data_IF_934362273368
#
_entry.id   IF_934362273368
#
_cell.length_a   1.000
_cell.length_b   1.000
_cell.length_c   1.000
_cell.angle_alpha   90.00
_cell.angle_beta   90.00
_cell.angle_gamma   90.00
#
_symmetry.space_group_name_H-M   'P 1'
#
loop_
_entity.id
_entity.type
_entity.pdbx_description
1 polymer ?
#
# COMPACT_ATOMS: atom_id res chain seq x y z
N UNK A 1 3.44 -14.91 -41.96
CA UNK A 1 3.44 -13.46 -42.23
C UNK A 1 3.13 -12.15 -41.13
N UNK A 2 3.99 -11.88 -40.82
CA UNK A 2 3.96 -10.01 -41.29
C UNK A 2 3.20 -9.47 -40.30
N UNK A 3 3.16 -8.67 -39.02
CA UNK A 3 4.03 -7.77 -39.54
C UNK A 3 3.21 -6.18 -39.25
N UNK A 4 2.76 -5.69 -37.54
CA UNK A 4 3.04 -4.59 -37.99
C UNK A 4 3.44 -3.71 -36.16
N UNK A 5 4.91 -3.31 -36.37
CA UNK A 5 5.76 -2.43 -35.45
C UNK A 5 5.60 -0.82 -36.22
N UNK A 6 4.45 -0.40 -35.35
CA UNK A 6 4.93 1.24 -35.70
C UNK A 6 5.24 1.86 -34.83
N UNK A 7 6.43 2.30 -33.61
CA UNK A 7 7.04 3.00 -34.45
C UNK A 7 6.59 4.54 -34.32
N UNK A 8 7.33 5.06 -33.19
CA UNK A 8 7.09 6.75 -33.08
C UNK A 8 6.74 7.29 -31.73
N UNK A 9 8.52 7.06 -31.79
CA UNK A 9 9.26 7.94 -30.07
C UNK A 9 8.70 9.67 -30.07
N UNK A 10 8.51 10.52 -29.07
CA UNK A 10 8.76 11.85 -29.18
C UNK A 10 7.89 13.01 -29.85
N UNK A 11 6.94 13.70 -29.39
CA UNK A 11 7.01 14.87 -29.58
C UNK A 11 6.25 15.54 -28.63
N UNK A 12 6.80 15.67 -26.98
CA UNK A 12 6.19 16.98 -26.35
C UNK A 12 6.61 18.16 -27.32
N UNK A 13 5.16 18.62 -27.58
CA UNK A 13 5.69 20.26 -28.23
C UNK A 13 4.32 21.14 -27.35
N UNK A 14 5.08 21.81 -26.54
CA UNK A 14 4.18 22.81 -26.10
C UNK A 14 4.81 24.02 -27.07
N UNK A 15 3.44 24.40 -27.33
CA UNK A 15 3.82 26.02 -28.08
C UNK A 15 2.86 26.86 -27.41
N UNK A 16 2.97 27.16 -26.43
CA UNK A 16 2.75 28.97 -26.59
C UNK A 16 2.84 30.13 -26.83
N UNK A 17 2.32 30.75 -27.85
CA UNK A 17 2.38 31.93 -28.13
C UNK A 17 1.18 32.10 -28.61
N UNK A 18 0.50 33.32 -27.94
CA UNK A 18 0.33 34.65 -28.34
C UNK A 18 0.43 35.13 -29.62
N UNK A 19 -0.78 35.29 -30.21
CA UNK A 19 -1.22 37.13 -30.90
C UNK A 19 -2.61 37.11 -30.96
N UNK A 20 -3.43 37.65 -30.44
CA UNK A 20 -4.50 38.08 -30.40
C UNK A 20 -5.08 39.46 -29.34
N UNK A 21 -4.42 40.52 -29.20
CA UNK A 21 -5.38 41.67 -28.61
C UNK A 21 -6.48 43.03 -29.53
N UNK A 22 -7.05 42.56 -29.09
CA UNK A 22 -8.20 44.10 -29.57
C UNK A 22 -9.20 44.40 -28.59
N UNK A 23 -8.76 45.31 -27.64
CA UNK A 23 -10.01 46.09 -26.99
C UNK A 23 -10.44 46.79 -28.21
N UNK A 24 -12.02 47.13 -27.64
CA UNK A 24 -12.89 47.22 -25.99
C UNK A 24 -14.11 46.93 -26.08
N UNK A 25 -14.95 46.58 -25.66
CA UNK A 25 -16.00 47.17 -25.13
C UNK A 25 -16.70 47.19 -23.94
N UNK A 26 -16.58 48.41 -22.26
CA UNK A 26 -17.28 47.82 -21.32
C UNK A 26 -18.30 47.51 -21.24
N UNK A 27 -18.36 45.84 -20.53
CA UNK A 27 -19.63 45.34 -19.91
C UNK A 27 -19.22 45.74 -18.49
N UNK A 28 -19.74 46.48 -17.55
CA UNK A 28 -19.60 46.88 -15.92
C UNK A 28 -20.92 46.09 -15.60
N UNK A 29 -20.52 44.90 -14.81
CA UNK A 29 -21.34 44.34 -13.76
C UNK A 29 -21.22 43.29 -13.20
N UNK A 30 -20.97 42.43 -11.80
CA UNK A 30 -20.13 42.89 -11.16
C UNK A 30 -19.64 41.41 -10.63
N UNK A 31 -18.67 41.36 -10.18
CA UNK A 31 -18.08 40.11 -9.46
C UNK A 31 -19.08 39.06 -8.60
N UNK A 32 -20.15 38.77 -8.92
CA UNK A 32 -20.84 37.83 -7.94
C UNK A 32 -20.46 36.39 -8.02
N UNK A 33 -19.72 37.11 -7.08
CA UNK A 33 -19.47 35.45 -6.16
C UNK A 33 -19.00 34.21 -7.10
N UNK A 34 -17.74 33.90 -7.33
CA UNK A 34 -16.91 33.27 -7.34
C UNK A 34 -16.67 32.40 -5.99
N UNK A 35 -18.08 31.89 -5.78
CA UNK A 35 -17.84 31.03 -4.45
C UNK A 35 -16.72 30.23 -4.30
N UNK A 36 -15.85 30.71 -3.25
CA UNK A 36 -14.88 29.86 -3.08
C UNK A 36 -15.00 28.12 -3.03
N UNK A 37 -14.56 27.81 -3.68
CA UNK A 37 -14.93 26.09 -3.53
C UNK A 37 -14.90 25.60 -2.64
N UNK A 38 -16.52 25.42 -1.63
CA UNK A 38 -16.36 25.22 -0.08
C UNK A 38 -15.82 24.49 0.04
N UNK A 39 -14.73 24.55 1.11
CA UNK A 39 -13.62 23.21 1.14
C UNK A 39 -14.19 21.79 1.28
N UNK A 40 -14.08 21.05 0.59
CA UNK A 40 -14.74 19.41 0.82
C UNK A 40 -13.60 19.31 1.94
N UNK A 41 -12.53 19.62 1.96
CA UNK A 41 -11.81 18.73 2.87
C UNK A 41 -11.85 18.95 4.49
N UNK A 42 -12.93 19.96 5.00
CA UNK A 42 -13.16 19.86 6.33
C UNK A 42 -14.25 19.45 6.72
N UNK A 43 -14.87 18.64 5.90
CA UNK A 43 -16.16 17.96 6.63
C UNK A 43 -16.28 16.39 7.35
N UNK A 44 -16.30 16.29 8.26
CA UNK A 44 -16.59 15.08 9.14
C UNK A 44 -16.68 13.69 8.32
N UNK A 45 -17.34 14.30 7.07
CA UNK A 45 -17.77 12.43 5.85
C UNK A 45 -16.63 12.88 5.46
N UNK A 46 -15.81 13.90 4.80
CA UNK A 46 -14.53 13.95 4.32
C UNK A 46 -13.60 13.79 4.75
N UNK A 47 -13.12 13.52 6.22
CA UNK A 47 -12.19 12.48 7.11
C UNK A 47 -12.26 11.40 7.47
N UNK A 48 -13.75 11.04 7.47
CA UNK A 48 -13.91 9.18 7.40
C UNK A 48 -14.16 8.83 6.77
N UNK A 49 -14.07 9.44 4.81
CA UNK A 49 -13.76 8.26 3.84
C UNK A 49 -12.34 7.87 3.64
N UNK A 50 -11.28 9.39 4.32
CA UNK A 50 -10.00 9.54 4.36
C UNK A 50 -9.39 8.02 5.01
N UNK A 51 -10.41 8.06 5.97
CA UNK A 51 -9.84 6.99 7.13
C UNK A 51 -10.26 5.98 6.58
N UNK A 52 -11.04 5.73 6.07
CA UNK A 52 -11.83 4.39 5.68
C UNK A 52 -10.51 4.11 3.88
N UNK A 53 -10.21 4.85 3.89
CA UNK A 53 -8.75 5.00 2.42
C UNK A 53 -8.07 4.68 3.12
N UNK A 54 -7.72 5.04 3.35
CA UNK A 54 -6.35 4.49 4.49
C UNK A 54 -6.46 3.35 5.19
N UNK A 55 -7.25 2.76 5.95
CA UNK A 55 -7.72 1.68 6.49
C UNK A 55 -8.11 0.65 5.22
N UNK A 56 -8.38 0.31 4.18
CA UNK A 56 -8.20 -0.40 3.11
C UNK A 56 -6.81 -0.48 2.42
N UNK A 57 -6.23 0.76 2.55
CA UNK A 57 -4.79 0.38 1.75
C UNK A 57 -3.76 -0.28 2.67
N UNK A 58 -4.36 -0.21 4.13
CA UNK A 58 -3.52 -1.17 4.95
C UNK A 58 -3.71 -2.06 4.99
N UNK A 59 -4.20 -3.05 4.80
CA UNK A 59 -4.79 -4.30 4.19
C UNK A 59 -4.51 -4.68 3.06
N UNK A 60 -4.74 -3.93 1.96
CA UNK A 60 -4.35 -3.80 0.46
C UNK A 60 -2.65 -4.34 0.77
N UNK A 61 -2.01 -3.77 1.51
CA UNK A 61 -0.65 -3.29 1.21
C UNK A 61 -0.20 -4.57 1.80
N UNK A 62 -0.52 -5.07 2.95
CA UNK A 62 -0.38 -6.12 4.02
C UNK A 62 -0.43 -7.65 2.62
N UNK A 63 -1.37 -7.44 1.82
CA UNK A 63 -1.79 -8.87 1.13
C UNK A 63 -0.95 -8.89 -0.14
N UNK A 64 -0.50 -7.57 -0.53
CA UNK A 64 0.34 -7.55 -1.10
C UNK A 64 1.90 -8.12 -0.78
N UNK A 65 2.22 -7.70 0.44
CA UNK A 65 3.51 -7.83 1.01
C UNK A 65 3.30 -9.62 0.96
N UNK A 66 2.29 -9.99 1.27
CA UNK A 66 2.49 -11.16 2.06
C UNK A 66 2.68 -12.36 0.51
N UNK A 67 1.72 -11.80 -0.70
CA UNK A 67 1.82 -12.53 -1.97
C UNK A 67 3.39 -11.97 -2.23
N UNK A 68 4.07 -10.85 -2.34
CA UNK A 68 5.46 -11.36 -2.59
C UNK A 68 6.54 -11.90 -1.78
N UNK A 69 6.33 -11.66 -0.62
CA UNK A 69 7.26 -12.89 0.59
C UNK A 69 7.12 -14.41 -0.20
N UNK A 70 5.61 -14.84 -0.20
CA UNK A 70 5.75 -16.19 -0.37
C UNK A 70 6.02 -16.51 -1.86
N UNK A 71 6.13 -15.90 -3.18
CA UNK A 71 7.24 -16.38 -4.28
C UNK A 71 8.19 -15.84 -3.83
N UNK A 72 8.89 -15.25 -2.72
CA UNK A 72 9.83 -15.37 -2.53
C UNK A 72 10.79 -16.69 -1.80
N UNK A 73 9.89 -16.84 -0.90
CA UNK A 73 10.18 -18.34 -0.40
C UNK A 73 9.89 -20.03 -1.29
N UNK A 74 8.87 -19.34 -2.63
CA UNK A 74 8.91 -20.29 -3.93
C UNK A 74 10.24 -20.49 -4.36
N UNK A 75 10.50 -19.42 -4.64
CA UNK A 75 11.84 -19.55 -5.22
C UNK A 75 12.75 -19.66 -4.54
N UNK A 76 13.14 -19.61 -2.84
CA UNK A 76 14.14 -19.90 -2.18
C UNK A 76 13.71 -20.29 -1.16
N UNK A 77 13.42 -21.28 -0.68
CA UNK A 77 12.74 -22.11 0.61
C UNK A 77 13.42 -21.60 1.79
N UNK A 78 14.96 -21.84 1.84
CA UNK A 78 15.66 -21.13 3.05
C UNK A 78 15.83 -19.35 3.20
N UNK A 79 14.78 -18.75 2.85
CA UNK A 79 15.23 -17.58 2.80
C UNK A 79 14.70 -17.12 4.20
N UNK A 80 15.37 -17.28 4.93
CA UNK A 80 15.00 -16.79 6.55
C UNK A 80 13.98 -15.28 6.56
N UNK A 81 14.80 -14.35 6.29
CA UNK A 81 14.17 -13.01 6.35
C UNK A 81 12.69 -12.64 5.76
N UNK A 82 12.65 -13.96 4.46
CA UNK A 82 10.98 -13.77 3.98
C UNK A 82 9.96 -14.22 4.97
N UNK A 83 10.63 -15.41 5.14
CA UNK A 83 9.65 -15.98 6.76
C UNK A 83 9.45 -15.23 7.76
N UNK A 84 10.48 -14.46 7.85
CA UNK A 84 9.94 -13.38 9.35
C UNK A 84 8.79 -12.69 9.02
N UNK A 85 9.48 -11.79 7.85
CA UNK A 85 8.64 -10.96 7.27
C UNK A 85 7.10 -11.83 6.79
N UNK A 86 6.81 -12.90 6.08
CA UNK A 86 5.57 -13.41 5.97
C UNK A 86 5.14 -13.49 7.59
N UNK A 87 5.75 -13.85 8.63
CA UNK A 87 5.31 -13.79 9.98
C UNK A 87 4.59 -12.76 10.73
N UNK A 88 5.00 -11.47 10.36
CA UNK A 88 5.18 -9.80 10.61
C UNK A 88 3.42 -10.05 9.75
N UNK A 89 3.46 -9.95 8.66
CA UNK A 89 2.28 -9.42 7.67
C UNK A 89 1.25 -10.51 8.38
N UNK A 90 1.39 -11.86 8.31
CA UNK A 90 0.28 -12.35 8.93
C UNK A 90 -0.25 -12.52 10.10
N UNK A 91 0.41 -11.94 10.92
CA UNK A 91 0.46 -11.29 13.04
C UNK A 91 -0.72 -10.02 12.21
N UNK A 92 -0.12 -9.44 11.60
CA UNK A 92 -0.40 -7.95 11.63
C UNK A 92 -2.02 -7.87 10.99
N UNK A 93 -2.32 -8.67 10.42
CA UNK A 93 -3.40 -9.15 9.79
C UNK A 93 -4.62 -9.77 10.17
N UNK A 94 -3.72 -10.66 11.17
CA UNK A 94 -4.76 -11.23 12.22
C UNK A 94 -5.32 -10.42 12.92
N UNK A 95 -4.44 -9.71 13.68
CA UNK A 95 -4.70 -8.33 14.61
C UNK A 95 -5.88 -7.49 14.13
N UNK A 96 -5.82 -7.29 12.48
CA UNK A 96 -6.59 -6.12 11.76
C UNK A 96 -8.29 -7.37 11.44
N UNK A 97 -8.37 -8.60 11.14
CA UNK A 97 -8.88 -9.07 11.04
C UNK A 97 -10.13 -9.56 12.06
N UNK A 98 -10.15 -9.25 13.44
CA UNK A 98 -10.48 -9.69 14.58
C UNK A 98 -9.67 -11.59 15.30
N UNK A 99 -8.84 -10.94 15.74
CA UNK A 99 -8.53 -12.25 16.19
C UNK A 99 -8.00 -13.78 15.35
N UNK A 100 -7.65 -13.49 14.20
CA UNK A 100 -7.94 -14.86 13.34
C UNK A 100 -6.67 -15.21 13.28
N UNK A 101 -7.81 -16.22 14.33
CA UNK A 101 -6.58 -17.73 14.54
C UNK A 101 -5.61 -18.92 13.60
N UNK A 102 -6.35 -18.85 12.54
CA UNK A 102 -5.78 -19.28 11.31
C UNK A 102 -4.51 -18.21 10.49
N UNK A 103 -4.59 -16.97 10.86
CA UNK A 103 -3.20 -16.42 10.64
C UNK A 103 -2.37 -16.13 11.47
N UNK A 104 -3.19 -16.42 12.63
CA UNK A 104 -2.12 -16.78 14.15
C UNK A 104 -1.42 -17.98 13.70
N UNK A 105 -2.29 -18.84 13.12
CA UNK A 105 -1.16 -20.31 12.92
C UNK A 105 -0.29 -19.79 11.73
N UNK A 106 -0.28 -19.42 10.74
CA UNK A 106 0.72 -19.17 10.07
C UNK A 106 1.69 -18.59 10.23
N UNK A 107 1.29 -17.28 11.43
CA UNK A 107 2.45 -16.37 11.72
C UNK A 107 3.34 -16.79 12.36
N UNK A 108 2.83 -17.85 13.58
CA UNK A 108 3.43 -18.90 14.01
C UNK A 108 4.70 -19.90 13.37
N UNK A 109 3.78 -20.15 12.29
CA UNK A 109 4.76 -21.48 11.53
C UNK A 109 6.08 -20.40 10.58
N UNK A 110 5.88 -18.78 10.35
CA UNK A 110 6.86 -18.75 9.22
C UNK A 110 7.61 -18.47 10.72
N UNK A 111 7.62 -17.51 11.71
CA UNK A 111 8.74 -17.11 12.82
C UNK A 111 9.58 -18.43 13.28
N UNK A 112 9.00 -19.89 12.84
CA UNK A 112 9.20 -20.95 13.67
C UNK A 112 10.46 -21.46 12.19
N UNK A 113 10.14 -21.47 11.38
CA UNK A 113 10.95 -21.39 9.90
C UNK A 113 12.18 -20.22 9.98
N UNK A 114 11.84 -19.17 9.96
CA UNK A 114 13.12 -18.44 10.32
C UNK A 114 13.86 -18.51 11.39
N UNK A 115 13.48 -19.31 12.58
CA UNK A 115 14.43 -19.84 13.62
C UNK A 115 15.32 -21.05 13.66
N UNK A 116 14.51 -21.61 12.74
CA UNK A 116 15.44 -23.00 12.04
C UNK A 116 16.29 -22.50 10.76
N UNK A 117 16.08 -21.72 9.76
CA UNK A 117 16.87 -21.49 9.03
C UNK A 117 18.43 -20.67 9.40
N UNK A 118 17.87 -19.59 10.35
CA UNK A 118 18.57 -18.53 10.84
C UNK A 118 18.63 -18.12 12.44
N UNK A 119 18.74 -19.11 12.88
CA UNK A 119 18.58 -19.66 14.26
C UNK A 119 19.13 -18.09 15.42
N UNK A 120 20.41 -17.43 14.78
CA UNK A 120 21.29 -16.67 15.55
C UNK A 120 21.33 -15.09 14.39
N UNK A 121 20.47 -14.89 13.66
CA UNK A 121 20.06 -13.91 12.66
C UNK A 121 19.84 -12.72 13.62
N UNK A 122 20.02 -11.61 12.62
CA UNK A 122 19.62 -10.48 13.27
C UNK A 122 18.19 -10.03 13.64
N UNK A 123 17.20 -10.88 13.47
CA UNK A 123 15.80 -10.89 13.85
C UNK A 123 15.08 -12.00 14.70
N UNK A 124 16.67 -12.68 15.27
CA UNK A 124 15.91 -14.04 15.80
C UNK A 124 15.40 -14.01 17.71
N UNK A 125 15.43 -12.87 18.28
CA UNK A 125 15.13 -12.38 19.34
C UNK A 125 13.65 -11.51 19.07
N UNK A 126 13.35 -10.88 18.33
CA UNK A 126 12.08 -10.54 17.26
C UNK A 126 11.39 -11.82 17.11
N UNK A 127 11.78 -12.58 16.79
CA UNK A 127 11.08 -13.92 16.40
C UNK A 127 10.93 -14.82 17.43
N UNK A 128 11.63 -14.57 18.47
CA UNK A 128 10.84 -15.60 19.49
C UNK A 128 10.12 -14.82 20.18
N UNK A 129 10.34 -13.41 20.24
CA UNK A 129 9.27 -11.81 21.16
C UNK A 129 7.73 -12.48 20.16
N UNK A 130 7.63 -12.41 19.16
CA UNK A 130 6.55 -12.99 17.98
C UNK A 130 5.80 -14.07 18.29
N UNK A 131 6.90 -14.85 18.61
CA UNK A 131 6.24 -16.58 19.14
C UNK A 131 5.31 -16.01 20.41
N UNK A 132 5.97 -15.93 21.49
CA UNK A 132 5.51 -15.82 22.83
C UNK A 132 4.21 -14.80 22.36
N UNK A 133 4.14 -13.71 21.54
CA UNK A 133 3.09 -13.18 21.69
C UNK A 133 1.90 -13.95 20.56
N UNK A 134 1.91 -13.96 19.70
CA UNK A 134 1.19 -15.18 18.87
C UNK A 134 0.84 -16.59 20.10
N UNK A 135 1.56 -17.11 20.84
CA UNK A 135 1.49 -18.56 21.04
C UNK A 135 0.19 -18.52 21.86
N UNK A 136 -0.47 -17.44 22.91
CA UNK A 136 -1.19 -17.19 23.45
C UNK A 136 -2.69 -17.30 22.91
N UNK A 137 -3.16 -16.25 21.55
CA UNK A 137 -3.82 -16.51 20.71
C UNK A 137 -4.28 -17.62 19.88
N UNK A 138 -4.07 -18.37 20.21
CA UNK A 138 -4.14 -19.82 19.65
C UNK A 138 -4.76 -20.90 20.88
N UNK A 139 -4.70 -20.43 22.07
CA UNK A 139 -5.33 -21.23 22.92
C UNK A 139 -7.05 -21.12 22.79
#
# INVERSE_FOLDING_TARGET
>A
MKKQCLGGFATVLIVLALQGSSLALEGKSPEAERKPAANRATTAEAHYELGVSYHERMFTDLDQAITEYEQAVKLRSDFAEAHYHLGLSYHTKAKLGVDDKALYRKALKEYKLYLQYLPKGPLAEKARQNIKVVTPRLR
#
